data_IF_612467420332
#
_entry.id   IF_612467420332
#
_cell.length_a   1.000
_cell.length_b   1.000
_cell.length_c   1.000
_cell.angle_alpha   90.00
_cell.angle_beta   90.00
_cell.angle_gamma   90.00
#
_symmetry.space_group_name_H-M   'P 1'
#
loop_
_entity.id
_entity.type
_entity.pdbx_description
1 polymer ?
#
# COMPACT_ATOMS: atom_id res chain seq x y z
N UNK A 1 14.03 -2.69 12.06
CA UNK A 1 13.36 -1.59 10.33
C UNK A 1 14.61 -1.74 9.35
N UNK A 2 14.02 -1.30 8.05
CA UNK A 2 15.08 -0.44 7.29
C UNK A 2 14.92 0.95 7.25
N UNK A 3 15.79 1.75 7.31
CA UNK A 3 15.85 2.67 7.30
C UNK A 3 15.45 3.90 5.69
N UNK A 4 14.12 4.60 5.52
CA UNK A 4 13.40 4.67 4.73
C UNK A 4 14.34 5.42 3.63
N UNK A 5 15.31 6.30 4.41
CA UNK A 5 16.22 6.90 3.95
C UNK A 5 17.53 6.13 3.13
N UNK A 6 18.61 5.98 3.99
CA UNK A 6 19.96 5.17 4.03
C UNK A 6 19.61 3.67 3.99
N UNK A 7 18.94 2.88 4.07
CA UNK A 7 18.38 1.83 3.54
C UNK A 7 19.07 1.02 4.26
N UNK A 8 19.92 1.11 5.20
CA UNK A 8 20.79 0.27 6.24
C UNK A 8 19.53 -0.14 7.30
N UNK A 9 19.92 -1.87 7.67
CA UNK A 9 18.56 -2.18 8.76
C UNK A 9 19.08 -1.42 9.83
N UNK A 10 17.92 -2.55 11.06
CA UNK A 10 18.45 -2.04 12.47
C UNK A 10 18.07 -0.22 12.91
N UNK A 11 16.65 0.05 11.68
CA UNK A 11 16.32 1.52 11.80
C UNK A 11 14.98 1.25 12.91
N UNK A 12 15.27 2.31 14.30
CA UNK A 12 14.22 1.77 15.68
C UNK A 12 13.27 2.77 15.51
N UNK A 13 13.58 4.32 15.11
CA UNK A 13 12.69 4.94 15.40
C UNK A 13 11.73 5.62 14.09
N UNK A 14 10.29 5.95 14.64
CA UNK A 14 9.39 6.10 13.37
C UNK A 14 9.15 7.76 13.20
N UNK A 15 8.31 7.97 12.48
CA UNK A 15 7.94 9.19 11.99
C UNK A 15 7.11 9.45 13.32
N UNK A 16 7.20 10.11 14.12
CA UNK A 16 6.19 10.61 15.44
C UNK A 16 4.86 11.25 14.68
N UNK A 17 4.67 11.81 13.81
CA UNK A 17 3.53 11.95 13.05
C UNK A 17 2.41 11.20 12.36
N UNK A 18 3.30 10.56 11.43
CA UNK A 18 2.23 9.43 10.73
C UNK A 18 2.75 8.03 11.07
N UNK A 19 3.54 7.30 11.75
CA UNK A 19 4.01 6.17 12.16
C UNK A 19 4.49 5.51 11.34
N UNK A 20 4.62 5.79 10.05
CA UNK A 20 4.27 4.62 8.54
C UNK A 20 5.94 4.85 8.00
N UNK A 21 6.85 5.94 8.30
CA UNK A 21 7.98 5.96 7.72
C UNK A 21 9.43 5.27 9.34
N UNK A 22 9.89 4.54 8.70
CA UNK A 22 11.21 3.95 9.94
C UNK A 22 12.56 4.86 9.65
N UNK A 23 13.26 4.91 10.47
CA UNK A 23 14.90 5.97 10.60
C UNK A 23 15.79 5.38 11.80
N UNK A 24 17.04 5.32 11.36
CA UNK A 24 17.90 5.20 12.06
C UNK A 24 18.42 6.27 12.95
N UNK A 25 18.17 7.40 12.76
CA UNK A 25 18.12 8.68 13.70
C UNK A 25 17.48 9.60 13.10
N UNK A 26 17.52 11.17 13.62
CA UNK A 26 17.10 12.30 13.59
C UNK A 26 17.59 12.68 12.31
N UNK A 27 18.55 12.10 11.61
CA UNK A 27 19.70 13.04 10.43
C UNK A 27 18.39 12.27 9.16
N UNK A 28 18.39 11.41 9.55
CA UNK A 28 17.50 10.38 8.14
C UNK A 28 16.08 10.71 8.05
N UNK A 29 15.57 11.23 9.35
CA UNK A 29 14.08 11.17 8.95
C UNK A 29 14.21 12.80 8.74
N UNK A 30 15.16 14.09 8.94
CA UNK A 30 15.04 15.23 8.43
C UNK A 30 15.78 15.11 6.76
N UNK A 31 16.39 14.32 6.61
CA UNK A 31 16.71 14.08 4.94
C UNK A 31 15.57 13.57 4.09
N UNK A 32 14.75 12.68 4.98
CA UNK A 32 13.44 11.65 3.91
C UNK A 32 12.56 13.08 4.20
N UNK A 33 12.31 13.62 5.03
CA UNK A 33 11.73 15.16 5.25
C UNK A 33 11.49 16.22 3.92
N UNK A 34 12.83 16.28 3.94
CA UNK A 34 12.61 17.28 2.92
C UNK A 34 12.81 16.54 1.22
N UNK A 35 13.39 15.25 1.21
CA UNK A 35 13.58 14.74 -0.25
C UNK A 35 11.96 14.35 -0.61
N UNK A 36 10.52 14.55 0.20
CA UNK A 36 8.85 14.26 0.07
C UNK A 36 8.70 13.87 1.06
N UNK A 37 9.20 13.29 1.98
CA UNK A 37 7.90 12.73 3.11
C UNK A 37 7.10 13.79 3.64
N UNK A 38 7.93 15.11 3.95
CA UNK A 38 6.80 16.16 4.22
C UNK A 38 5.37 16.43 3.49
N UNK A 39 5.54 16.08 2.45
CA UNK A 39 4.42 16.08 1.43
C UNK A 39 3.32 14.90 2.06
N UNK A 40 3.59 14.02 2.11
CA UNK A 40 2.95 12.38 2.56
C UNK A 40 2.67 12.34 4.02
N UNK A 41 3.72 13.30 5.01
CA UNK A 41 3.15 13.21 6.61
C UNK A 41 2.30 13.89 7.05
N UNK A 42 1.63 14.34 5.68
CA UNK A 42 0.41 15.81 6.53
C UNK A 42 -0.72 15.14 5.94
N UNK A 43 -0.84 14.00 5.45
CA UNK A 43 -2.59 13.95 5.41
C UNK A 43 -2.63 13.24 6.80
N UNK A 44 -3.91 13.70 7.15
CA UNK A 44 -4.43 13.70 8.41
C UNK A 44 -4.51 12.18 8.87
N UNK A 45 -3.90 11.41 9.80
CA UNK A 45 -4.65 10.15 10.33
C UNK A 45 -6.26 11.00 10.88
N UNK A 46 -6.68 10.49 10.81
CA UNK A 46 -7.80 10.22 11.42
C UNK A 46 -7.76 9.28 12.32
N UNK A 47 -7.75 10.21 13.73
CA UNK A 47 -7.66 8.90 14.83
C UNK A 47 -8.37 7.95 15.13
N UNK A 48 -8.32 6.71 15.23
CA UNK A 48 -8.91 5.67 15.44
C UNK A 48 -10.83 5.66 15.31
N UNK A 49 -11.35 6.13 14.28
CA UNK A 49 -12.78 5.88 14.43
C UNK A 49 -13.34 5.26 14.64
N UNK A 50 -14.03 5.30 15.86
CA UNK A 50 -14.62 4.25 16.66
C UNK A 50 -16.02 2.92 15.81
N UNK A 51 -15.58 1.68 15.52
CA UNK A 51 -16.77 1.24 15.32
C UNK A 51 -17.97 1.40 15.39
N UNK A 52 -18.85 1.44 14.09
CA UNK A 52 -20.36 1.89 13.67
C UNK A 52 -21.12 0.80 13.13
N UNK A 53 -22.08 0.46 14.01
CA UNK A 53 -22.88 -0.59 13.65
C UNK A 53 -23.13 -0.17 12.04
N UNK A 54 -22.65 -1.84 11.55
CA UNK A 54 -22.68 -1.77 10.10
C UNK A 54 -21.68 -1.09 8.89
N UNK A 55 -20.81 -0.78 9.71
CA UNK A 55 -19.61 -0.27 8.91
C UNK A 55 -18.36 -0.70 10.00
N UNK A 56 -17.16 -1.07 8.61
CA UNK A 56 -15.76 -1.90 8.96
C UNK A 56 -15.22 -0.91 9.43
N UNK A 57 -14.15 -1.07 10.72
CA UNK A 57 -13.60 -0.26 11.75
C UNK A 57 -12.39 0.32 10.70
N UNK A 58 -11.90 1.35 10.70
CA UNK A 58 -11.46 2.13 10.77
C UNK A 58 -9.69 2.28 11.24
N UNK A 59 -8.52 2.36 10.82
CA UNK A 59 -7.19 2.55 11.40
C UNK A 59 -6.81 3.85 10.98
N UNK A 60 -5.58 4.65 11.53
CA UNK A 60 -5.15 5.62 11.58
C UNK A 60 -3.60 5.56 10.22
N UNK A 61 -3.75 4.07 9.67
CA UNK A 61 -3.22 3.81 8.86
C UNK A 61 -2.67 2.99 8.86
N UNK A 62 -1.27 2.28 7.85
CA UNK A 62 -1.43 0.83 7.54
C UNK A 62 -0.38 0.50 8.53
N UNK A 63 -0.64 -0.47 9.20
CA UNK A 63 -0.06 -1.16 10.65
C UNK A 63 1.60 -1.13 10.59
N UNK A 64 2.20 -0.59 11.49
CA UNK A 64 3.81 -0.84 11.15
C UNK A 64 4.56 -2.23 10.84
N UNK A 65 3.90 -3.23 11.42
CA UNK A 65 4.30 -4.87 11.39
C UNK A 65 4.60 -5.07 9.55
N UNK A 66 3.64 -4.57 8.47
CA UNK A 66 3.48 -4.80 7.56
C UNK A 66 4.66 -4.72 6.74
N UNK A 67 5.60 -4.47 7.39
CA UNK A 67 7.53 -3.91 6.45
C UNK A 67 8.11 -5.27 7.16
N UNK A 68 7.55 -5.89 8.63
CA UNK A 68 8.15 -7.02 9.39
C UNK A 68 7.53 -7.91 9.99
N UNK A 69 6.59 -8.50 9.09
CA UNK A 69 5.30 -9.52 10.10
C UNK A 69 6.34 -10.37 10.88
N UNK A 70 7.36 -11.14 9.93
CA UNK A 70 7.99 -12.08 11.29
C UNK A 70 8.26 -11.54 12.62
N UNK A 71 9.32 -10.41 12.57
CA UNK A 71 9.66 -9.84 14.07
C UNK A 71 8.47 -9.25 14.62
N UNK A 72 7.26 -8.71 14.60
CA UNK A 72 6.06 -8.98 15.12
C UNK A 72 5.52 -9.74 15.44
N UNK A 73 5.16 -11.02 14.78
CA UNK A 73 5.07 -12.04 15.40
C UNK A 73 5.53 -13.11 16.06
N UNK A 74 6.64 -12.69 15.64
CA UNK A 74 8.00 -13.38 17.27
C UNK A 74 7.68 -13.28 18.43
N UNK A 75 7.50 -11.64 18.55
CA UNK A 75 7.01 -10.67 19.61
C UNK A 75 6.00 -10.97 20.32
N UNK A 76 5.09 -11.78 19.77
CA UNK A 76 3.69 -12.30 20.20
C UNK A 76 4.10 -13.97 20.43
N UNK A 77 5.17 -14.30 20.48
CA UNK A 77 5.12 -16.01 20.79
C UNK A 77 5.70 -16.80 19.52
N UNK A 78 6.50 -17.86 19.30
CA UNK A 78 6.79 -18.39 18.19
C UNK A 78 5.21 -19.50 17.57
N UNK A 79 4.61 -18.26 16.05
CA UNK A 79 3.49 -18.61 15.64
C UNK A 79 4.42 -19.15 14.19
N UNK A 80 4.87 -20.10 13.69
CA UNK A 80 5.47 -20.13 11.96
C UNK A 80 4.75 -19.95 11.16
N UNK A 81 3.10 -20.39 11.30
CA UNK A 81 1.74 -20.73 10.26
C UNK A 81 1.64 -19.50 9.96
N UNK A 82 1.89 -18.13 11.21
CA UNK A 82 1.13 -17.35 10.87
C UNK A 82 1.79 -16.01 10.01
N UNK A 83 3.02 -16.50 10.04
CA UNK A 83 4.41 -15.67 8.67
C UNK A 83 4.19 -15.78 7.26
N UNK A 84 3.41 -16.77 7.01
CA UNK A 84 3.36 -16.98 5.52
C UNK A 84 1.86 -16.31 5.24
N UNK A 85 1.29 -16.86 5.86
CA UNK A 85 0.05 -15.75 5.79
C UNK A 85 0.33 -14.12 5.91
N UNK A 86 0.99 -13.57 6.85
CA UNK A 86 1.22 -12.17 6.57
C UNK A 86 1.67 -11.78 5.54
N UNK A 87 2.94 -12.56 4.92
CA UNK A 87 3.62 -12.47 4.10
C UNK A 87 3.05 -12.40 2.44
N UNK A 88 1.54 -13.26 3.16
CA UNK A 88 1.02 -13.09 1.00
C UNK A 88 0.19 -11.97 1.58
N UNK A 89 -0.04 -11.30 2.94
CA UNK A 89 -1.07 -9.84 3.06
C UNK A 89 0.12 -9.34 2.33
N UNK A 90 0.85 -9.12 3.04
CA UNK A 90 1.99 -7.92 2.42
C UNK A 90 2.51 -7.61 1.35
N UNK A 91 2.41 -8.81 0.61
CA UNK A 91 2.50 -9.00 -1.22
C UNK A 91 1.33 -8.59 -1.45
N UNK A 92 -0.40 -8.47 -1.29
CA UNK A 92 -1.29 -8.38 -1.81
C UNK A 92 -1.21 -6.65 -1.80
N UNK A 93 -0.74 -5.97 -0.10
CA UNK A 93 -0.76 -4.71 0.09
C UNK A 93 0.16 -4.03 -0.92
N UNK A 94 1.44 -4.32 -1.18
CA UNK A 94 2.24 -4.03 -1.94
C UNK A 94 1.76 -3.50 -3.00
N UNK A 95 1.19 -4.79 -3.62
CA UNK A 95 0.54 -5.15 -5.30
C UNK A 95 -0.62 -3.84 -5.40
N UNK A 96 -1.08 -3.88 -4.73
CA UNK A 96 -2.13 -2.90 -4.83
C UNK A 96 -1.71 -1.27 -4.78
N UNK A 97 -0.40 -0.80 -3.97
CA UNK A 97 -0.08 0.08 -4.02
C UNK A 97 0.66 0.28 -4.95
N UNK A 98 1.78 -0.25 -6.04
CA UNK A 98 2.29 -0.46 -7.29
C UNK A 98 1.04 0.22 -8.27
N UNK A 99 0.11 -0.87 -7.73
CA UNK A 99 -1.05 -0.98 -9.18
C UNK A 99 -1.87 0.16 -9.41
N UNK A 100 -1.95 1.34 -7.87
CA UNK A 100 -2.28 2.93 -7.35
C UNK A 100 -1.05 3.89 -8.49
N UNK A 101 0.15 3.52 -7.97
CA UNK A 101 1.03 3.83 -8.75
C UNK A 101 1.33 3.98 -10.15
N UNK A 102 0.83 2.99 -10.61
CA UNK A 102 1.23 2.87 -11.79
C UNK A 102 0.06 3.62 -12.78
N UNK A 103 -1.33 3.57 -12.38
CA UNK A 103 -2.45 4.71 -12.67
C UNK A 103 -1.91 5.95 -12.49
N UNK A 104 -1.20 6.31 -11.60
CA UNK A 104 -0.43 7.85 -11.35
C UNK A 104 0.54 8.13 -12.05
N UNK A 105 1.57 6.94 -12.42
CA UNK A 105 2.41 7.22 -13.34
C UNK A 105 1.96 7.47 -14.77
N UNK A 106 1.11 7.11 -15.16
CA UNK A 106 0.50 6.92 -17.01
C UNK A 106 -0.03 8.38 -17.15
N UNK A 107 -0.95 8.78 -15.64
CA UNK A 107 -1.56 9.80 -15.83
C UNK A 107 -0.42 11.65 -16.15
N UNK A 108 0.44 11.18 -15.58
CA UNK A 108 1.43 11.94 -15.62
C UNK A 108 2.73 11.97 -16.65
N UNK A 109 2.59 10.96 -17.58
CA UNK A 109 3.58 11.05 -18.71
C UNK A 109 2.42 12.36 -19.72
N UNK A 110 3.33 12.65 -20.58
CA UNK A 110 2.85 13.36 -21.90
C UNK A 110 1.56 12.61 -22.56
N UNK A 111 1.56 11.03 -22.74
CA UNK A 111 0.72 9.87 -23.42
C UNK A 111 -0.54 9.82 -22.24
N UNK A 112 -0.77 10.37 -21.35
CA UNK A 112 -1.16 10.11 -20.08
C UNK A 112 -1.97 8.81 -20.47
N UNK A 113 -3.34 8.43 -20.09
CA UNK A 113 -4.03 6.71 -20.30
C UNK A 113 -4.35 6.15 -21.80
N UNK A 114 -4.53 6.99 -22.37
CA UNK A 114 -5.72 6.30 -23.72
C UNK A 114 -4.30 6.88 -24.74
N UNK A 115 -3.67 7.80 -25.04
CA UNK A 115 -2.57 7.70 -26.32
C UNK A 115 -2.06 6.21 -26.14
N UNK A 116 -1.65 6.07 -27.66
CA UNK A 116 -1.32 4.59 -28.16
C UNK A 116 0.55 4.85 -27.93
N UNK A 117 1.33 4.09 -27.29
CA UNK A 117 2.61 3.87 -27.72
C UNK A 117 2.69 2.43 -27.61
N UNK A 118 4.19 1.78 -28.15
CA UNK A 118 4.22 0.87 -28.13
C UNK A 118 4.61 -0.36 -27.26
N UNK A 119 4.12 -1.58 -27.21
CA UNK A 119 4.15 -2.12 -26.23
C UNK A 119 5.56 -2.47 -25.22
N UNK A 120 6.82 -2.67 -26.53
CA UNK A 120 7.64 -1.84 -25.72
C UNK A 120 7.89 -1.22 -24.77
N UNK A 121 7.62 0.08 -25.27
CA UNK A 121 7.55 1.19 -24.04
C UNK A 121 6.93 1.01 -22.72
N UNK A 122 5.53 0.02 -23.08
CA UNK A 122 4.72 0.12 -22.00
C UNK A 122 5.41 -0.85 -20.82
N UNK A 123 6.36 -2.61 -21.65
CA UNK A 123 6.89 -3.01 -21.14
C UNK A 123 8.25 -2.41 -19.87
N UNK A 124 8.56 -1.44 -20.89
CA UNK A 124 10.06 -0.57 -19.41
C UNK A 124 8.95 -0.16 -18.84
N UNK A 125 8.02 0.78 -18.97
CA UNK A 125 7.28 1.52 -17.90
C UNK A 125 6.66 1.07 -17.04
N UNK A 126 6.21 -0.25 -17.07
CA UNK A 126 5.93 -1.32 -16.23
C UNK A 126 7.14 -2.05 -15.37
N UNK A 127 8.12 -2.45 -15.76
CA UNK A 127 9.38 -2.64 -15.31
C UNK A 127 9.99 -1.89 -14.07
N UNK A 128 10.05 -0.22 -14.66
CA UNK A 128 10.53 1.07 -13.81
C UNK A 128 9.49 0.67 -12.67
N UNK A 129 8.70 0.40 -12.47
CA UNK A 129 7.12 -0.04 -11.31
C UNK A 129 6.83 -1.17 -10.86
N UNK A 130 8.28 -2.02 -10.97
CA UNK A 130 8.68 -3.49 -10.48
C UNK A 130 7.55 -4.87 -11.12
N UNK A 131 6.79 -4.50 -12.57
CA UNK A 131 5.78 -5.24 -12.67
C UNK A 131 6.15 -5.85 -14.05
N UNK A 132 5.68 -7.44 -14.09
CA UNK A 132 6.58 -8.12 -15.49
C UNK A 132 5.69 -8.30 -16.28
N UNK A 133 5.44 -7.43 -17.03
CA UNK A 133 4.39 -7.80 -18.39
C UNK A 133 4.44 -8.31 -19.54
N UNK A 134 6.17 -8.31 -19.23
CA UNK A 134 6.52 -9.33 -20.61
C UNK A 134 5.95 -11.08 -20.01
N UNK A 135 6.02 -10.97 -19.15
CA UNK A 135 5.32 -12.63 -18.65
C UNK A 135 3.92 -12.91 -18.89
N UNK A 136 3.16 -12.12 -19.39
CA UNK A 136 2.17 -11.61 -19.79
C UNK A 136 1.62 -11.44 -21.24
N UNK A 137 2.87 -11.21 -21.86
CA UNK A 137 2.33 -10.55 -23.42
C UNK A 137 1.86 -12.02 -24.15
N UNK A 138 0.67 -11.42 -24.91
CA UNK A 138 -0.14 -12.49 -25.62
C UNK A 138 0.73 -12.58 -27.11
N UNK A 139 0.60 -13.85 -27.82
CA UNK A 139 1.88 -14.55 -28.64
C UNK A 139 2.00 -13.26 -29.93
N UNK A 140 0.68 -12.68 -30.03
CA UNK A 140 0.35 -11.89 -31.48
C UNK A 140 1.34 -10.98 -31.20
N UNK A 141 1.17 -10.38 -30.07
CA UNK A 141 1.85 -8.44 -29.85
C UNK A 141 2.94 -8.39 -29.81
N UNK A 142 3.68 -7.80 -30.88
CA UNK A 142 4.84 -7.47 -31.05
C UNK A 142 5.09 -6.39 -30.53
N UNK A 143 6.39 -5.90 -29.94
CA UNK A 143 7.20 -4.96 -30.35
C UNK A 143 6.66 -3.77 -30.34
N UNK A 144 6.41 -3.61 -31.15
CA UNK A 144 6.34 -2.22 -32.08
C UNK A 144 4.67 -1.83 -32.45
N UNK A 145 3.52 -3.16 -31.81
CA UNK A 145 2.44 -2.84 -31.73
C UNK A 145 2.03 -1.73 -30.73
N UNK A 146 1.07 -0.99 -31.16
CA UNK A 146 0.60 0.12 -30.61
C UNK A 146 -0.44 0.09 -29.37
N UNK A 147 -0.05 0.30 -28.32
CA UNK A 147 -1.27 -0.23 -27.43
C UNK A 147 -1.41 1.44 -26.35
N UNK A 148 -2.89 1.34 -25.60
CA UNK A 148 -2.97 2.23 -24.75
C UNK A 148 -2.86 1.84 -23.34
N UNK A 149 -2.66 2.41 -22.40
CA UNK A 149 -2.54 1.56 -21.23
C UNK A 149 -4.02 1.21 -20.76
N UNK A 150 -5.10 1.56 -20.89
CA UNK A 150 -6.29 1.41 -21.18
C UNK A 150 -6.59 -0.09 -21.64
N UNK A 151 -5.91 -0.36 -22.59
CA UNK A 151 -5.92 -1.49 -23.43
C UNK A 151 -5.14 -2.54 -22.94
N UNK A 152 -3.75 -2.31 -22.15
CA UNK A 152 -3.31 -3.47 -21.54
C UNK A 152 -4.05 -3.56 -20.19
N UNK A 153 -4.66 -2.70 -19.66
CA UNK A 153 -5.48 -3.27 -18.21
C UNK A 153 -6.28 -3.97 -18.85
N UNK A 154 -7.54 -3.74 -19.70
CA UNK A 154 -8.52 -4.28 -20.07
C UNK A 154 -8.07 -5.86 -20.87
N UNK A 155 -7.37 -6.11 -21.64
CA UNK A 155 -6.90 -7.37 -22.33
C UNK A 155 -5.56 -8.46 -21.30
N UNK A 156 -5.17 -7.49 -20.59
CA UNK A 156 -3.88 -8.21 -19.88
C UNK A 156 -4.11 -8.43 -18.45
N UNK A 157 -4.93 -7.41 -18.35
CA UNK A 157 -4.99 -6.87 -17.10
C UNK A 157 -3.62 -6.54 -16.14
N UNK A 158 -3.92 -6.09 -14.61
CA UNK A 158 -2.47 -5.66 -13.97
C UNK A 158 -1.14 -7.24 -13.89
N UNK A 159 -0.63 -7.14 -14.45
CA UNK A 159 0.87 -8.47 -14.65
C UNK A 159 1.07 -8.71 -13.44
N UNK A 160 2.09 -9.35 -12.94
CA UNK A 160 2.52 -10.21 -11.93
C UNK A 160 3.47 -9.31 -11.37
N UNK A 161 4.12 -9.12 -10.51
CA UNK A 161 5.62 -8.48 -9.75
C UNK A 161 6.66 -9.27 -9.94
N UNK A 162 7.71 -8.55 -10.39
CA UNK A 162 8.66 -9.18 -10.21
C UNK A 162 9.44 -9.78 -9.14
N UNK A 163 10.14 -11.38 -8.59
CA UNK A 163 10.81 -10.97 -7.25
C UNK A 163 11.32 -10.17 -6.49
N UNK A 164 10.79 -9.96 -5.04
CA UNK A 164 11.13 -8.98 -4.50
C UNK A 164 12.36 -8.11 -4.65
N UNK A 165 13.42 -9.29 -4.68
CA UNK A 165 14.52 -8.48 -4.75
C UNK A 165 15.17 -7.47 -5.89
N UNK A 166 14.40 -7.75 -7.39
CA UNK A 166 14.66 -7.51 -8.37
C UNK A 166 13.50 -5.54 -8.31
N UNK A 167 12.67 -5.92 -7.40
CA UNK A 167 11.54 -4.61 -7.49
C UNK A 167 12.16 -3.34 -6.80
N UNK A 168 11.77 -2.59 -7.95
CA UNK A 168 13.01 -1.16 -7.65
C UNK A 168 11.98 -0.92 -6.58
N UNK A 169 12.41 0.57 -5.56
CA UNK A 169 11.69 1.06 -4.17
C UNK A 169 10.67 2.55 -5.10
N UNK A 170 9.65 1.97 -4.70
CA UNK A 170 8.36 3.04 -4.97
C UNK A 170 8.59 4.44 -3.88
N UNK A 171 8.26 5.21 -4.80
CA UNK A 171 7.88 6.58 -4.10
C UNK A 171 6.46 6.52 -3.06
N UNK A 172 6.72 6.80 -1.92
CA UNK A 172 5.29 6.83 -1.28
C UNK A 172 4.11 7.47 -1.85
N UNK A 173 3.14 7.23 -2.29
CA UNK A 173 1.80 7.93 -2.93
C UNK A 173 1.46 8.36 -1.35
N UNK A 174 0.69 9.50 -1.57
CA UNK A 174 -0.40 10.17 -0.32
C UNK A 174 -1.65 9.55 -0.86
N UNK A 175 -2.15 7.92 0.12
CA UNK A 175 -3.65 7.91 0.24
C UNK A 175 -4.30 8.83 0.09
N UNK A 176 -5.35 8.59 -0.94
CA UNK A 176 -6.65 9.40 -1.21
C UNK A 176 -7.67 8.52 -0.89
N UNK A 177 -8.54 9.15 -0.42
CA UNK A 177 -10.12 8.63 -0.03
C UNK A 177 -10.44 8.16 -1.52
N UNK A 178 -11.45 7.38 -1.14
CA UNK A 178 -12.15 6.73 -2.63
C UNK A 178 -13.45 7.35 -2.80
N UNK A 179 -13.88 8.03 -1.91
CA UNK A 179 -15.10 8.98 -2.06
C UNK A 179 -14.52 10.77 -2.59
N UNK A 180 -14.52 11.09 -1.54
CA UNK A 180 -14.05 12.50 -1.53
C UNK A 180 -12.71 12.79 -2.27
N UNK A 181 -11.96 12.53 -2.42
CA UNK A 181 -10.37 12.17 -2.97
C UNK A 181 -9.57 12.76 -2.31
N UNK A 182 -9.66 13.51 -0.78
CA UNK A 182 -8.85 14.03 -0.15
C UNK A 182 -8.00 13.09 0.41
N UNK A 183 -6.86 14.08 0.75
CA UNK A 183 -5.39 13.02 1.29
C UNK A 183 -5.80 12.50 2.78
N UNK A 184 -5.70 11.49 3.35
CA UNK A 184 -5.99 10.75 4.00
C UNK A 184 -5.05 9.83 4.34
N UNK A 185 -4.71 8.98 5.92
CA UNK A 185 -3.73 7.86 5.46
C UNK A 185 -4.99 6.88 6.39
N UNK A 186 -6.35 7.15 6.81
CA UNK A 186 -7.18 6.11 7.74
C UNK A 186 -7.38 4.99 6.40
N UNK A 187 -7.59 3.68 7.25
CA UNK A 187 -7.93 2.50 6.23
C UNK A 187 -9.06 1.69 6.49
N UNK A 188 -9.64 1.21 5.78
CA UNK A 188 -10.36 -0.11 6.87
C UNK A 188 -9.32 -1.37 6.78
N UNK A 189 -9.59 -2.36 7.54
CA UNK A 189 -8.66 -3.58 7.25
C UNK A 189 -8.30 -3.92 6.35
N UNK A 190 -9.13 -3.98 4.97
CA UNK A 190 -8.87 -4.54 4.25
C UNK A 190 -7.34 -3.52 2.83
N UNK A 191 -7.53 -2.33 3.71
CA UNK A 191 -6.57 -1.30 2.90
C UNK A 191 -7.31 -0.32 1.66
N UNK A 192 -8.72 -0.20 2.08
CA UNK A 192 -9.40 0.80 1.62
C UNK A 192 -9.24 2.42 1.82
N UNK A 193 -8.70 3.19 1.54
CA UNK A 193 -8.91 4.70 2.27
C UNK A 193 -9.88 5.09 2.48
N UNK A 194 -10.56 5.68 3.16
CA UNK A 194 -11.72 6.76 3.86
C UNK A 194 -11.33 8.16 4.68
N UNK A 195 -11.67 9.50 4.49
CA UNK A 195 -11.62 10.33 5.02
C UNK A 195 -12.56 10.48 6.29
N UNK A 196 -14.01 9.96 6.38
CA UNK A 196 -14.74 10.44 7.41
C UNK A 196 -15.74 8.86 7.47
N UNK A 197 -16.49 8.51 8.57
CA UNK A 197 -17.67 7.90 8.97
C UNK A 197 -18.36 7.72 7.20
N UNK A 198 -18.94 8.96 7.29
CA UNK A 198 -19.64 9.34 5.53
C UNK A 198 -19.10 9.44 4.74
N UNK A 199 -18.26 9.54 4.10
CA UNK A 199 -17.78 8.89 2.76
C UNK A 199 -17.70 6.97 3.17
N UNK A 200 -16.99 7.04 4.37
CA UNK A 200 -17.48 5.53 3.99
C UNK A 200 -18.47 4.70 3.54
N UNK A 201 -20.07 5.28 4.28
CA UNK A 201 -20.93 5.30 3.93
C UNK A 201 -21.20 5.29 2.65
N UNK A 202 -21.21 6.36 1.96
CA UNK A 202 -21.16 6.49 0.44
C UNK A 202 -20.51 5.48 -0.36
N UNK A 203 -19.62 4.95 0.38
CA UNK A 203 -19.10 3.61 -0.79
C UNK A 203 -19.09 2.15 -0.30
N UNK A 204 -19.45 1.95 1.39
CA UNK A 204 -20.13 0.54 1.43
C UNK A 204 -20.96 -0.05 0.28
N UNK A 205 -21.23 0.43 -0.02
CA UNK A 205 -22.31 -0.64 -0.79
C UNK A 205 -21.25 -1.21 -1.87
N UNK A 206 -20.73 -0.51 -2.44
CA UNK A 206 -19.45 -1.04 -3.74
C UNK A 206 -18.37 -1.51 -2.53
N UNK A 207 -18.02 -1.49 -1.75
CA UNK A 207 -16.80 -1.98 -0.98
C UNK A 207 -16.74 -3.14 -0.65
N UNK A 208 -17.91 -3.38 0.31
CA UNK A 208 -18.33 -5.01 1.09
C UNK A 208 -17.85 -5.84 -0.01
N UNK A 209 -18.24 -6.10 -1.25
CA UNK A 209 -17.75 -7.58 -1.52
C UNK A 209 -16.10 -7.65 -1.68
N UNK A 210 -16.28 -6.45 -2.11
CA UNK A 210 -14.03 -6.39 -2.00
C UNK A 210 -13.71 -6.80 -0.43
N UNK A 211 -14.13 -5.97 0.40
CA UNK A 211 -13.49 -5.67 2.06
C UNK A 211 -14.19 -7.40 2.17
N UNK A 212 -15.19 -8.24 1.98
CA UNK A 212 -15.32 -9.84 2.44
C UNK A 212 -14.03 -10.51 1.51
N UNK A 213 -14.03 -10.37 0.68
CA UNK A 213 -13.55 -11.24 -0.11
C UNK A 213 -12.15 -11.02 0.85
N UNK A 214 -11.42 -9.81 0.85
CA UNK A 214 -9.85 -9.54 1.45
C UNK A 214 -9.78 -10.38 3.13
N UNK A 215 -11.29 -10.08 3.63
CA UNK A 215 -11.33 -10.79 4.94
C UNK A 215 -11.21 -12.46 4.91
N UNK A 216 -11.96 -12.64 4.16
CA UNK A 216 -12.00 -14.06 3.90
C UNK A 216 -10.33 -14.95 3.40
N UNK A 217 -9.91 -14.45 2.54
CA UNK A 217 -8.56 -14.39 2.36
C UNK A 217 -7.03 -14.10 2.86
N UNK A 218 -7.39 -13.08 3.71
CA UNK A 218 -6.34 -12.84 4.86
C UNK A 218 -7.00 -12.83 6.27
N UNK A 219 -7.29 -13.34 6.48
CA UNK A 219 -8.28 -13.19 8.43
C UNK A 219 -7.13 -13.00 9.49
N UNK A 220 -6.14 -14.31 9.13
CA UNK A 220 -4.89 -14.07 10.22
C UNK A 220 -4.07 -12.56 10.24
N UNK A 221 -4.10 -12.56 9.15
CA UNK A 221 -3.01 -11.30 9.00
C UNK A 221 -3.93 -10.06 9.30
N UNK A 222 -5.05 -9.60 9.17
CA UNK A 222 -5.96 -8.92 9.74
C UNK A 222 -6.27 -9.22 11.32
N UNK A 223 -5.95 -10.03 12.06
CA UNK A 223 -6.02 -10.53 13.36
C UNK A 223 -4.93 -9.51 13.93
N UNK A 224 -3.44 -9.82 13.17
CA UNK A 224 -1.92 -9.18 13.54
C UNK A 224 -2.73 -7.34 13.28
N UNK A 225 -3.09 -6.72 12.47
CA UNK A 225 -4.21 -5.64 12.25
C UNK A 225 -4.37 -5.31 13.71
N UNK A 226 -5.25 -5.57 14.00
CA UNK A 226 -6.07 -5.06 15.23
C UNK A 226 -5.37 -5.69 16.46
N UNK A 227 -4.63 -6.96 16.56
CA UNK A 227 -3.65 -6.55 18.11
C UNK A 227 -2.83 -5.26 18.14
N UNK A 228 -2.51 -5.50 16.86
CA UNK A 228 -1.27 -4.19 16.45
C UNK A 228 -1.81 -2.70 17.08
N UNK A 229 -2.89 -2.40 16.50
CA UNK A 229 -3.58 -0.98 16.92
C UNK A 229 -3.62 -1.58 18.54
N UNK A 230 -4.62 -2.35 18.72
CA UNK A 230 -4.79 -2.58 19.98
C UNK A 230 -3.77 -2.61 21.05
N UNK A 231 -2.98 -3.01 21.02
CA UNK A 231 -1.47 -2.66 22.18
C UNK A 231 -1.14 -1.36 22.12
N UNK A 232 -0.97 -0.07 20.94
CA UNK A 232 -1.07 0.89 20.74
C UNK A 232 -2.03 2.02 21.55
N UNK A 233 -3.27 1.36 21.47
CA UNK A 233 -4.54 2.32 22.04
C UNK A 233 -4.52 2.25 23.98
N UNK A 234 -4.05 0.55 24.19
CA UNK A 234 -3.01 0.63 25.69
C UNK A 234 -2.51 1.19 26.25
N UNK A 235 -1.29 1.55 25.70
CA UNK A 235 -0.33 2.67 25.72
C UNK A 235 -0.76 4.58 26.14
N UNK A 236 -1.44 4.41 25.59
CA UNK A 236 -2.44 5.95 26.17
C UNK A 236 -3.36 5.85 26.88
N UNK A 237 -3.32 4.36 27.66
CA UNK A 237 -4.65 4.60 29.04
C UNK A 237 -3.62 4.51 30.68
N UNK A 238 -2.27 4.45 30.41
CA UNK A 238 -1.50 4.27 31.45
C UNK A 238 -0.12 5.53 31.63
N UNK A 239 -0.74 6.54 31.28
CA UNK A 239 -0.31 8.18 31.50
C UNK A 239 -1.42 9.04 31.81
#
# INVERSE_FOLDING_TARGET
MRCVFCKKDKAAKQCSRCGSATYCNRDCQVRHWHAGHKKVCASRPLVLLPPEAGLPQMYPGPPGWLNKAEFYIQSLGKLPMLTNSAHKYEEYREREARTRYLRHFYKKQLYGMTEMITFRHHVDNFALLGFDLESKRPVAVLDTGMWSFVEIIKNIGVPPLFPEVMRPPLMPLIPRCVVCKCECTSECLCGTNYCSRECQRTDVAAHTRHCTKVHTKYEFALVLTRRYWASLGQEEADV
#
